data_IF_008655278442
#
_entry.id   IF_008655278442
#
_cell.length_a   1.000
_cell.length_b   1.000
_cell.length_c   1.000
_cell.angle_alpha   90.00
_cell.angle_beta   90.00
_cell.angle_gamma   90.00
#
_symmetry.space_group_name_H-M   'P 1'
#
loop_
_entity.id
_entity.type
_entity.pdbx_description
1 polymer ?
#
# COMPACT_ATOMS: atom_id res chain seq x y z
N UNK A 1 14.80 -35.17 3.05
CA UNK A 1 13.81 -34.22 2.36
C UNK A 1 14.09 -32.91 2.74
N UNK A 2 14.85 -31.90 1.71
CA UNK A 2 14.81 -30.38 2.66
C UNK A 2 13.61 -29.92 1.93
N UNK A 3 12.58 -29.80 2.39
CA UNK A 3 11.48 -29.00 1.76
C UNK A 3 11.67 -27.32 1.77
N UNK A 4 11.84 -27.15 0.25
CA UNK A 4 12.07 -25.45 0.10
C UNK A 4 11.08 -24.80 -0.12
N UNK A 5 10.19 -24.17 0.91
CA UNK A 5 9.64 -23.17 1.20
C UNK A 5 9.36 -21.97 -0.32
N UNK A 6 8.19 -21.85 -0.14
CA UNK A 6 8.52 -20.79 -1.38
C UNK A 6 9.03 -19.99 -1.51
N UNK A 7 9.46 -18.93 -2.00
CA UNK A 7 9.55 -17.79 -1.44
C UNK A 7 8.28 -16.86 -1.92
N UNK A 8 8.24 -15.81 -1.08
CA UNK A 8 7.14 -14.78 -1.21
C UNK A 8 7.09 -13.55 -0.88
N UNK A 9 7.20 -12.39 -1.96
CA UNK A 9 7.12 -10.86 -1.94
C UNK A 9 5.86 -10.79 -0.90
N UNK A 10 5.75 -10.16 0.41
CA UNK A 10 4.81 -9.83 1.33
C UNK A 10 4.96 -8.76 1.67
N UNK A 11 3.75 -8.10 2.88
CA UNK A 11 3.37 -6.56 2.93
C UNK A 11 2.04 -7.42 3.96
N UNK A 12 1.79 -6.57 4.81
CA UNK A 12 1.09 -6.38 5.83
C UNK A 12 0.88 -4.90 6.34
N UNK A 13 -0.66 -5.18 6.23
CA UNK A 13 -1.02 -3.56 6.76
C UNK A 13 -1.84 -3.66 8.15
N UNK A 14 -1.82 -3.10 9.19
CA UNK A 14 -1.98 -3.48 10.77
C UNK A 14 -2.73 -1.99 10.72
N UNK A 15 -3.83 -2.34 11.39
CA UNK A 15 -4.52 -0.93 11.92
C UNK A 15 -5.20 -0.97 13.56
N UNK A 16 -5.30 -0.31 14.40
CA UNK A 16 -5.53 -0.52 16.03
C UNK A 16 -6.54 -0.82 15.98
N UNK A 17 -7.64 -0.32 15.07
CA UNK A 17 -9.21 -0.81 15.01
C UNK A 17 -10.01 -1.45 14.09
N UNK A 18 -9.48 -1.73 13.19
CA UNK A 18 -10.08 -2.86 12.03
C UNK A 18 -8.67 -3.65 12.00
N UNK A 19 -9.74 -4.77 11.08
CA UNK A 19 -8.64 -5.72 10.79
C UNK A 19 -7.72 -5.79 9.61
N UNK A 20 -6.49 -6.16 10.09
CA UNK A 20 -5.50 -6.64 9.82
C UNK A 20 -5.45 -7.17 8.16
N UNK A 21 -4.35 -7.02 7.22
CA UNK A 21 -4.54 -7.55 5.91
C UNK A 21 -3.37 -7.97 5.48
N UNK A 22 -3.31 -9.30 5.21
CA UNK A 22 -1.81 -9.31 4.27
C UNK A 22 -2.07 -9.65 2.80
N UNK A 23 -0.65 -9.14 1.96
CA UNK A 23 -0.91 -9.24 0.27
C UNK A 23 0.10 -10.03 0.27
N UNK A 24 -0.09 -11.44 -0.65
CA UNK A 24 1.31 -12.18 -0.68
C UNK A 24 0.83 -12.11 -2.76
N UNK A 25 2.14 -12.12 -3.23
CA UNK A 25 2.40 -12.75 -4.11
C UNK A 25 3.68 -13.67 -4.21
N UNK A 26 3.63 -15.03 -5.08
CA UNK A 26 4.39 -15.87 -4.96
C UNK A 26 5.47 -15.78 -5.90
N UNK A 27 7.01 -16.43 -5.46
CA UNK A 27 7.84 -16.18 -6.01
C UNK A 27 8.81 -17.45 -6.50
N UNK A 28 8.09 -17.86 -8.16
CA UNK A 28 7.93 -19.22 -8.66
C UNK A 28 10.12 -19.28 -8.82
N UNK A 29 10.92 -18.26 -9.17
CA UNK A 29 12.31 -17.93 -9.45
C UNK A 29 13.13 -18.65 -8.25
N UNK A 30 14.29 -19.78 -8.44
CA UNK A 30 14.75 -20.46 -7.30
C UNK A 30 15.60 -19.26 -6.71
N UNK A 31 15.83 -19.39 -5.75
CA UNK A 31 16.53 -18.54 -5.20
C UNK A 31 17.85 -18.17 -5.52
N UNK A 32 18.96 -17.44 -5.58
CA UNK A 32 20.53 -17.60 -5.94
C UNK A 32 21.22 -18.33 -4.91
N UNK A 33 21.54 -19.63 -4.88
CA UNK A 33 22.16 -20.16 -3.77
C UNK A 33 23.91 -19.98 -3.69
N UNK A 34 24.50 -19.25 -2.38
CA UNK A 34 25.77 -19.04 -2.26
C UNK A 34 26.82 -20.11 -2.11
N UNK A 35 25.78 -21.53 -1.61
CA UNK A 35 26.96 -22.59 -1.76
C UNK A 35 26.87 -23.43 -3.44
N UNK A 36 27.40 -23.77 -3.87
CA UNK A 36 27.64 -24.91 -4.68
C UNK A 36 27.47 -24.29 -6.47
N UNK A 37 26.55 -23.70 -6.69
CA UNK A 37 26.33 -23.29 -7.87
C UNK A 37 27.76 -23.01 -8.77
N UNK A 38 27.37 -23.02 -9.97
CA UNK A 38 28.73 -22.43 -10.75
C UNK A 38 28.28 -20.99 -11.25
N UNK A 39 28.83 -20.45 -11.36
CA UNK A 39 29.36 -18.95 -10.97
C UNK A 39 27.86 -18.76 -12.00
N UNK A 40 27.91 -19.01 -13.29
CA UNK A 40 27.09 -18.79 -14.00
C UNK A 40 25.35 -19.12 -14.06
N UNK A 41 25.12 -20.19 -13.10
CA UNK A 41 23.69 -20.53 -13.02
C UNK A 41 23.61 -20.18 -11.64
N UNK A 42 24.34 -19.46 -11.04
CA UNK A 42 23.75 -18.33 -9.76
C UNK A 42 23.18 -16.88 -10.40
N UNK A 43 24.09 -16.30 -11.61
CA UNK A 43 24.11 -15.20 -12.37
C UNK A 43 22.28 -15.24 -12.99
N UNK A 44 21.99 -16.78 -13.61
CA UNK A 44 21.01 -16.86 -14.39
C UNK A 44 19.93 -16.92 -13.24
N UNK A 45 20.32 -17.43 -11.82
CA UNK A 45 19.08 -17.74 -11.22
C UNK A 45 18.74 -16.16 -10.38
N UNK A 46 19.49 -15.37 -10.06
CA UNK A 46 19.82 -13.91 -9.51
C UNK A 46 18.76 -13.09 -10.92
N UNK A 47 19.02 -13.48 -11.96
CA UNK A 47 18.46 -12.41 -13.11
C UNK A 47 16.53 -12.85 -13.35
N UNK A 48 16.17 -14.50 -12.89
CA UNK A 48 15.15 -14.34 -12.83
C UNK A 48 14.36 -14.77 -11.80
N UNK A 49 15.33 -13.86 -10.68
CA UNK A 49 14.68 -14.28 -9.67
C UNK A 49 14.30 -12.42 -9.59
N UNK A 50 15.36 -11.65 -9.67
CA UNK A 50 15.01 -10.03 -9.74
C UNK A 50 13.85 -9.81 -11.12
N UNK A 51 13.50 -10.06 -12.35
CA UNK A 51 13.13 -10.50 -13.26
C UNK A 51 11.72 -10.33 -12.85
N UNK A 52 11.05 -11.35 -12.14
CA UNK A 52 10.22 -11.91 -11.40
C UNK A 52 9.69 -10.88 -10.38
N UNK A 53 10.37 -10.53 -9.26
CA UNK A 53 10.53 -9.23 -8.01
C UNK A 53 9.88 -7.99 -8.82
N UNK A 54 10.24 -7.31 -10.03
CA UNK A 54 10.35 -6.63 -10.72
C UNK A 54 8.95 -6.36 -11.54
N UNK A 55 8.11 -7.68 -11.49
CA UNK A 55 6.99 -7.86 -12.56
C UNK A 55 6.12 -7.90 -11.01
N UNK A 56 6.58 -8.73 -9.99
CA UNK A 56 5.56 -8.28 -8.73
C UNK A 56 5.56 -7.33 -8.22
N UNK A 57 6.06 -6.57 -7.73
CA UNK A 57 6.36 -5.46 -7.05
C UNK A 57 5.31 -4.25 -7.45
N UNK A 58 5.28 -3.85 -8.64
CA UNK A 58 4.22 -2.96 -9.28
C UNK A 58 2.62 -3.84 -9.00
N UNK A 59 2.65 -4.76 -9.10
CA UNK A 59 1.02 -5.44 -8.78
C UNK A 59 1.04 -5.14 -7.29
N UNK A 60 1.65 -5.87 -6.48
CA UNK A 60 1.36 -5.32 -4.85
C UNK A 60 1.22 -4.60 -4.89
N UNK A 61 2.08 -3.41 -5.72
CA UNK A 61 1.54 -2.18 -4.61
C UNK A 61 0.49 -1.28 -5.14
N UNK A 62 -0.38 -1.93 -6.38
CA UNK A 62 -1.37 -1.86 -7.21
C UNK A 62 -2.66 -2.42 -6.42
N UNK A 63 -2.26 -3.54 -5.59
CA UNK A 63 -3.51 -4.21 -4.49
C UNK A 63 -3.71 -3.32 -3.48
N UNK A 64 -2.00 -2.64 -2.73
CA UNK A 64 -2.35 -2.27 -1.48
C UNK A 64 -3.27 -0.89 -2.13
N UNK A 65 -2.75 0.07 -2.90
CA UNK A 65 -3.38 1.36 -3.43
C UNK A 65 -4.72 1.08 -3.58
N UNK A 66 -5.04 0.22 -4.34
CA UNK A 66 -6.71 -0.16 -4.25
C UNK A 66 -7.67 -0.50 -2.81
N UNK A 67 -6.75 -1.22 -2.07
CA UNK A 67 -7.34 -1.48 -0.79
C UNK A 67 -7.34 -0.53 -0.07
N UNK A 68 -6.54 0.42 0.32
CA UNK A 68 -6.09 1.45 0.99
C UNK A 68 -7.26 2.62 0.27
N UNK A 69 -7.38 2.83 -0.56
CA UNK A 69 -7.97 4.10 -1.41
C UNK A 69 -9.85 3.61 -0.44
N UNK A 70 -10.43 2.03 -0.86
CA UNK A 70 -11.23 1.84 -0.37
C UNK A 70 -11.52 2.06 0.94
N UNK A 71 -10.64 1.42 2.04
CA UNK A 71 -10.42 1.93 3.57
C UNK A 71 -10.76 2.79 3.74
N UNK A 72 -10.05 3.93 2.94
CA UNK A 72 -10.62 5.29 3.34
C UNK A 72 -11.82 6.08 3.30
N UNK A 73 -12.26 5.57 2.40
CA UNK A 73 -13.58 5.84 1.67
C UNK A 73 -14.49 5.22 2.59
N UNK A 74 -14.50 3.82 3.30
CA UNK A 74 -14.84 3.36 4.34
C UNK A 74 -15.12 4.15 5.55
N UNK A 75 -14.31 4.69 5.87
CA UNK A 75 -13.93 5.57 6.90
C UNK A 75 -14.30 6.79 6.56
N UNK A 76 -14.33 7.30 5.50
CA UNK A 76 -14.93 9.18 5.32
C UNK A 76 -16.54 8.47 5.54
N UNK A 77 -16.86 7.58 4.84
CA UNK A 77 -18.92 7.14 5.09
C UNK A 77 -19.18 6.33 6.63
N UNK A 78 -18.04 5.99 7.32
CA UNK A 78 -18.40 5.82 8.99
C UNK A 78 -18.44 7.41 9.77
N UNK A 79 -17.59 7.75 9.59
CA UNK A 79 -17.31 9.09 10.22
C UNK A 79 -18.45 10.31 9.77
N UNK A 80 -18.79 10.30 8.66
CA UNK A 80 -20.31 11.19 7.86
C UNK A 80 -21.32 10.28 8.84
N UNK A 81 -21.59 8.96 8.90
CA UNK A 81 -22.97 8.64 9.69
C UNK A 81 -22.47 8.67 11.08
N UNK A 82 -21.75 8.81 11.71
CA UNK A 82 -21.52 9.37 12.95
C UNK A 82 -21.93 10.37 13.49
N UNK A 83 -22.16 11.48 12.60
CA UNK A 83 -22.70 12.58 12.83
C UNK A 83 -21.08 13.46 12.95
N UNK A 84 -20.20 12.98 12.92
CA UNK A 84 -18.94 13.55 13.34
C UNK A 84 -19.43 15.13 11.54
N UNK A 85 -20.15 15.79 11.63
CA UNK A 85 -19.99 16.47 10.95
C UNK A 85 -18.54 17.48 10.42
N UNK A 86 -18.11 17.92 9.19
CA UNK A 86 -17.60 19.08 9.47
C UNK A 86 -17.41 20.19 10.40
N UNK A 87 -16.31 20.13 11.06
CA UNK A 87 -16.44 21.32 12.62
C UNK A 87 -17.11 22.82 11.63
N UNK A 88 -17.94 23.49 12.06
CA UNK A 88 -18.36 24.75 11.59
C UNK A 88 -17.21 25.25 11.18
N UNK A 89 -16.16 25.46 11.43
CA UNK A 89 -14.96 25.99 10.57
C UNK A 89 -14.38 25.58 9.55
N UNK A 90 -14.23 24.07 9.18
CA UNK A 90 -14.94 23.66 7.78
C UNK A 90 -15.79 23.44 6.57
N UNK A 91 -16.86 23.84 7.62
CA UNK A 91 -18.24 24.01 6.67
C UNK A 91 -18.06 25.35 6.14
N UNK A 92 -17.56 26.38 6.81
CA UNK A 92 -17.27 27.72 6.77
C UNK A 92 -16.04 28.10 5.48
N UNK A 93 -14.99 27.36 6.11
CA UNK A 93 -13.96 27.31 5.14
C UNK A 93 -14.67 26.88 3.29
N UNK A 94 -15.57 25.92 3.15
CA UNK A 94 -15.57 24.53 1.74
C UNK A 94 -16.58 25.94 1.39
N UNK A 95 -18.07 26.75 1.91
CA UNK A 95 -18.55 28.21 1.84
C UNK A 95 -18.16 29.14 1.19
N UNK A 96 -16.48 29.65 1.34
CA UNK A 96 -16.00 30.30 1.37
C UNK A 96 -14.84 30.69 -0.15
N UNK A 97 -14.78 29.07 -0.50
CA UNK A 97 -13.64 28.60 -1.61
C UNK A 97 -14.16 29.14 -2.89
N UNK A 98 -13.64 30.23 -2.69
CA UNK A 98 -13.33 30.66 -4.41
C UNK A 98 -14.36 32.40 -4.55
N UNK A 99 -14.57 33.07 -3.12
CA UNK A 99 -13.80 34.23 -3.36
C UNK A 99 -12.82 34.82 -2.34
N UNK A 100 -11.84 35.82 -2.93
CA UNK A 100 -11.13 36.78 -1.75
C UNK A 100 -11.68 37.19 -0.56
N UNK A 101 -11.99 36.67 0.64
CA UNK A 101 -12.07 37.35 1.79
C UNK A 101 -11.28 37.91 2.22
N UNK A 102 -11.25 39.22 1.81
CA UNK A 102 -10.58 39.83 2.08
C UNK A 102 -10.96 40.42 3.74
N UNK A 103 -9.64 40.23 4.83
CA UNK A 103 -10.17 40.21 6.15
C UNK A 103 -9.76 41.74 6.27
N UNK A 104 -11.29 42.54 6.66
CA UNK A 104 -10.88 43.65 6.92
C UNK A 104 -10.17 43.59 8.35
N UNK A 105 -8.93 44.41 8.00
CA UNK A 105 -8.28 44.63 9.43
C UNK A 105 -9.23 45.61 10.02
N UNK A 106 -9.67 45.28 11.29
CA UNK A 106 -10.64 46.95 11.76
C UNK A 106 -9.44 47.33 12.45
N UNK A 107 -9.53 48.69 12.86
CA UNK A 107 -9.12 49.55 13.06
C UNK A 107 -9.31 50.36 14.25
#
# INVERSE_FOLDING_TARGET
>A
MSTTTPTQLRAVYSAPQQQSRTFEQPIAAPLPSSAGSSSSDNVKAKVTYLAELRKQVPTLQNEINVFLTEKMEEDKKAADAQGRQLSEKEAKEEENYGEEVVEEDDA
#
